data_IF_936011505028
#
_entry.id   IF_936011505028
#
_cell.length_a   1.000
_cell.length_b   1.000
_cell.length_c   1.000
_cell.angle_alpha   90.00
_cell.angle_beta   90.00
_cell.angle_gamma   90.00
#
_symmetry.space_group_name_H-M   'P 1'
#
loop_
_entity.id
_entity.type
_entity.pdbx_description
1 polymer ?
#
# COMPACT_ATOMS: atom_id res chain seq x y z
N UNK A 1 -0.80 -15.28 -3.26
CA UNK A 1 -1.06 -13.80 -3.48
C UNK A 1 -0.65 -13.96 -5.04
N UNK A 2 0.16 -13.82 -5.96
CA UNK A 2 -0.09 -13.84 -7.01
C UNK A 2 -1.14 -13.50 -7.63
N UNK A 3 -1.50 -14.94 -7.24
CA UNK A 3 -3.30 -15.31 -8.29
C UNK A 3 -4.32 -14.44 -7.83
N UNK A 4 -4.37 -13.71 -7.03
CA UNK A 4 -5.59 -12.79 -6.41
C UNK A 4 -4.61 -11.56 -6.60
N UNK A 5 -3.58 -10.99 -6.62
CA UNK A 5 -3.21 -9.86 -7.33
C UNK A 5 -3.54 -9.40 -8.61
N UNK A 6 -3.39 -11.46 -9.88
CA UNK A 6 -3.48 -11.35 -11.37
C UNK A 6 -4.90 -10.95 -11.39
N UNK A 7 -6.08 -11.63 -10.69
CA UNK A 7 -7.24 -11.48 -10.87
C UNK A 7 -7.52 -9.86 -10.58
N UNK A 8 -7.60 -9.41 -9.38
CA UNK A 8 -7.37 -8.16 -9.38
C UNK A 8 -7.27 -7.10 -10.29
N UNK A 9 -6.17 -7.61 -11.10
CA UNK A 9 -5.28 -6.30 -11.94
C UNK A 9 -6.32 -6.64 -13.17
N UNK A 10 -7.24 -7.43 -13.26
CA UNK A 10 -7.96 -7.44 -14.18
C UNK A 10 -9.09 -6.15 -14.58
N UNK A 11 -9.16 -5.88 -13.24
CA UNK A 11 -10.14 -4.33 -12.88
C UNK A 11 -9.48 -3.53 -12.23
N UNK A 12 -8.42 -3.41 -11.90
CA UNK A 12 -7.81 -2.87 -11.33
C UNK A 12 -6.35 -2.13 -11.16
N UNK A 13 -6.16 -1.17 -11.45
CA UNK A 13 -4.57 -0.38 -11.36
C UNK A 13 -4.05 -0.84 -10.08
N UNK A 14 -2.74 -1.82 -10.21
CA UNK A 14 -2.16 -2.31 -9.28
C UNK A 14 -1.05 -1.44 -8.70
N UNK A 15 -0.58 -0.42 -7.62
CA UNK A 15 0.86 0.10 -7.01
C UNK A 15 1.20 -0.24 -5.78
N UNK A 16 2.13 -0.74 -5.91
CA UNK A 16 2.63 -1.28 -4.44
C UNK A 16 3.66 0.32 -4.40
N UNK A 17 2.67 0.87 -2.78
CA UNK A 17 3.59 1.47 -1.92
C UNK A 17 4.40 1.69 -1.04
N UNK A 18 5.70 1.38 -0.77
CA UNK A 18 6.99 1.08 0.25
C UNK A 18 7.19 2.16 0.65
N UNK A 19 7.00 2.68 2.18
CA UNK A 19 7.55 3.79 2.63
C UNK A 19 9.07 2.77 3.13
N UNK A 20 10.26 3.11 2.50
CA UNK A 20 11.59 3.08 2.80
C UNK A 20 12.40 4.15 2.05
N UNK A 21 13.42 4.49 2.74
CA UNK A 21 14.62 5.49 1.80
C UNK A 21 14.80 4.80 0.35
N UNK A 22 14.68 5.87 -0.46
CA UNK A 22 15.09 5.74 -2.25
C UNK A 22 16.16 4.79 -2.56
N UNK A 23 17.07 4.98 -1.64
CA UNK A 23 18.64 4.22 -2.17
C UNK A 23 18.12 3.01 -2.12
N UNK A 24 17.28 1.97 -1.40
CA UNK A 24 16.62 0.86 -1.39
C UNK A 24 16.07 0.62 -2.48
N UNK A 25 15.21 1.41 -3.00
CA UNK A 25 14.52 1.12 -3.97
C UNK A 25 14.71 -0.21 -5.43
N UNK A 26 16.22 0.25 -5.75
CA UNK A 26 16.64 -1.11 -6.70
C UNK A 26 17.18 -2.58 -6.15
N UNK A 27 16.95 -2.79 -4.50
CA UNK A 27 17.00 -3.79 -3.92
C UNK A 27 15.80 -4.32 -3.71
N UNK A 28 14.81 -3.27 -3.57
CA UNK A 28 13.41 -3.70 -3.21
C UNK A 28 12.24 -4.45 -4.60
N UNK A 29 13.15 -3.70 -5.90
CA UNK A 29 12.24 -3.72 -6.87
C UNK A 29 12.57 -5.29 -7.65
N UNK A 30 13.93 -5.59 -7.08
CA UNK A 30 14.70 -7.13 -7.59
C UNK A 30 14.02 -8.12 -7.07
N UNK A 31 13.78 -7.33 -5.81
CA UNK A 31 12.78 -8.84 -4.90
C UNK A 31 11.42 -8.66 -4.96
N UNK A 32 11.03 -8.13 -5.33
CA UNK A 32 9.74 -7.98 -5.24
C UNK A 32 9.03 -8.62 -7.47
N UNK A 33 9.97 -8.78 -8.47
CA UNK A 33 10.19 -8.91 -8.87
C UNK A 33 10.58 -10.57 -8.98
N UNK A 34 11.44 -10.80 -8.29
CA UNK A 34 11.63 -12.37 -8.28
C UNK A 34 10.63 -13.32 -7.43
N UNK A 35 9.36 -12.50 -7.07
CA UNK A 35 8.06 -12.91 -6.64
C UNK A 35 7.15 -13.16 -7.70
N UNK A 36 7.27 -12.30 -8.85
CA UNK A 36 6.36 -11.94 -10.16
C UNK A 36 5.68 -11.04 -9.41
N UNK A 37 6.03 -10.09 -8.65
CA UNK A 37 5.27 -8.85 -8.63
C UNK A 37 5.49 -7.44 -9.36
N UNK A 38 5.31 -7.99 -10.53
CA UNK A 38 5.97 -6.95 -11.65
C UNK A 38 5.10 -5.46 -11.07
N UNK A 39 4.42 -5.17 -10.98
CA UNK A 39 3.58 -3.97 -10.71
C UNK A 39 4.41 -2.87 -10.19
N UNK A 40 4.20 -1.33 -10.93
CA UNK A 40 4.74 -0.25 -10.76
C UNK A 40 5.05 -0.23 -9.23
N UNK A 41 6.07 0.09 -8.74
CA UNK A 41 6.27 0.45 -7.53
C UNK A 41 7.09 1.51 -6.95
N UNK A 42 6.05 2.63 -6.32
CA UNK A 42 6.22 4.13 -5.22
C UNK A 42 6.70 3.51 -4.01
N UNK A 43 8.30 4.41 -3.91
CA UNK A 43 8.46 4.64 -2.29
C UNK A 43 8.82 6.13 -2.50
N UNK A 44 8.24 5.83 -0.71
CA UNK A 44 8.15 7.28 0.26
C UNK A 44 8.77 6.79 1.10
N UNK A 45 9.14 7.82 1.43
CA UNK A 45 10.30 8.85 3.22
C UNK A 45 9.13 9.33 3.83
N UNK A 46 8.05 9.50 3.17
CA UNK A 46 7.16 10.72 3.87
C UNK A 46 5.84 9.57 4.37
N UNK A 47 4.93 9.50 4.97
CA UNK A 47 3.47 9.24 5.39
C UNK A 47 2.78 8.72 3.87
N UNK A 48 2.23 7.91 3.70
CA UNK A 48 1.60 6.92 2.75
C UNK A 48 0.29 7.75 2.27
N UNK A 49 -0.99 8.44 3.06
CA UNK A 49 -1.68 9.02 2.60
C UNK A 49 -1.30 10.10 1.30
N UNK A 50 -0.31 11.32 1.82
CA UNK A 50 0.01 12.13 0.77
C UNK A 50 0.17 11.38 -0.39
N UNK A 51 0.88 10.60 -0.43
CA UNK A 51 1.21 9.49 -1.57
C UNK A 51 0.10 9.06 -2.55
N UNK A 52 -0.94 8.37 -1.84
CA UNK A 52 -1.52 7.84 -2.12
C UNK A 52 -2.87 9.01 -3.09
N UNK A 53 -2.86 10.66 -2.06
CA UNK A 53 -3.46 11.53 -2.97
C UNK A 53 -3.14 11.74 -4.14
N UNK A 54 -1.99 12.03 -4.16
CA UNK A 54 -0.58 12.21 -5.38
C UNK A 54 -1.40 11.72 -6.64
N UNK A 55 -0.72 10.18 -6.11
CA UNK A 55 -1.44 9.04 -7.66
C UNK A 55 -2.63 8.70 -7.73
N UNK A 56 -3.76 9.36 -6.90
CA UNK A 56 -5.26 9.38 -7.32
C UNK A 56 -5.66 10.05 -8.36
N UNK A 57 -4.87 11.43 -7.90
CA UNK A 57 -5.15 12.47 -8.85
C UNK A 57 -6.61 13.39 -8.48
N UNK A 58 -6.84 14.24 -9.79
CA UNK A 58 -8.50 14.84 -9.40
C UNK A 58 -9.08 14.30 -9.68
N UNK A 59 -9.24 13.69 -10.90
CA UNK A 59 -9.67 12.83 -11.27
C UNK A 59 -10.86 11.60 -10.49
N UNK A 60 -10.94 12.05 -8.68
CA UNK A 60 -11.55 11.17 -7.41
C UNK A 60 -11.81 9.75 -8.17
N UNK A 61 -11.01 8.93 -8.50
CA UNK A 61 -11.24 7.45 -8.87
C UNK A 61 -10.55 6.78 -7.63
N UNK A 62 -11.62 5.71 -7.65
CA UNK A 62 -11.61 4.90 -6.11
C UNK A 62 -10.47 4.42 -5.56
N UNK A 63 -9.97 4.02 -4.47
CA UNK A 63 -8.76 3.63 -4.09
C UNK A 63 -9.34 2.89 -2.61
N UNK A 64 -8.78 1.46 -2.83
CA UNK A 64 -8.68 0.70 -2.48
C UNK A 64 -7.44 0.47 -2.00
N UNK A 65 -6.90 0.66 -0.59
CA UNK A 65 -5.89 0.72 0.21
C UNK A 65 -5.07 -0.54 1.05
N UNK A 66 -4.59 -1.47 1.07
CA UNK A 66 -4.31 -2.29 1.77
C UNK A 66 -2.92 -2.28 2.54
N UNK A 67 -2.93 -2.63 3.98
CA UNK A 67 -1.88 -1.92 4.46
C UNK A 67 -1.90 -3.15 6.17
N UNK A 68 -0.38 -3.80 6.64
CA UNK A 68 -0.54 -4.17 7.79
C UNK A 68 -0.37 -3.38 9.14
N UNK A 69 -0.04 -1.97 8.69
CA UNK A 69 0.01 -1.00 9.65
C UNK A 69 -0.92 -0.04 10.17
N UNK A 70 -1.62 -0.11 11.11
CA UNK A 70 -2.51 0.73 11.53
C UNK A 70 -2.46 2.33 11.57
N UNK A 71 -0.80 3.04 11.51
CA UNK A 71 -0.54 4.52 11.26
C UNK A 71 -0.94 4.44 9.92
N UNK A 72 -0.43 3.97 9.07
CA UNK A 72 -0.85 4.22 7.56
C UNK A 72 -2.28 3.96 6.88
N UNK A 73 -3.15 3.26 7.58
CA UNK A 73 -4.24 3.22 7.04
C UNK A 73 -4.89 4.81 7.67
N UNK A 74 -4.73 5.34 8.69
CA UNK A 74 -5.12 6.10 9.55
C UNK A 74 -4.24 7.42 8.20
N UNK A 75 -3.46 7.57 8.14
CA UNK A 75 -2.49 8.20 7.31
C UNK A 75 -3.44 8.71 5.26
N UNK A 76 -3.90 7.36 5.18
CA UNK A 76 -4.69 7.24 4.33
C UNK A 76 -6.23 8.11 4.15
N UNK A 77 -6.81 7.79 5.35
CA UNK A 77 -8.28 8.21 5.62
C UNK A 77 -7.98 9.68 5.67
N UNK A 78 -7.05 9.93 6.49
CA UNK A 78 -6.59 11.32 6.39
C UNK A 78 -6.40 11.94 5.11
N UNK A 79 -5.84 11.35 4.42
CA UNK A 79 -5.73 12.30 3.05
C UNK A 79 -6.84 11.65 1.68
N UNK A 80 -7.05 10.93 2.00
CA UNK A 80 -8.22 10.34 1.07
C UNK A 80 -9.39 9.92 1.95
N UNK A 81 -10.43 10.75 2.51
CA UNK A 81 -11.50 9.72 3.21
C UNK A 81 -11.89 8.66 2.82
N UNK A 82 -12.74 8.99 1.14
CA UNK A 82 -13.36 8.30 0.65
C UNK A 82 -12.71 6.73 0.36
N UNK A 83 -11.22 6.89 0.69
CA UNK A 83 -10.28 5.24 0.35
C UNK A 83 -11.08 3.89 1.36
N UNK A 84 -11.16 3.08 0.24
CA UNK A 84 -11.74 1.59 1.20
C UNK A 84 -10.15 0.99 1.94
N UNK A 85 -10.26 1.34 2.67
CA UNK A 85 -9.15 1.12 3.83
C UNK A 85 -8.95 -0.77 3.98
N UNK A 86 -8.12 -1.55 3.97
CA UNK A 86 -7.85 -2.90 4.53
C UNK A 86 -6.79 -3.12 5.26
N UNK A 87 -7.22 -3.64 6.59
CA UNK A 87 -5.83 -4.27 7.67
C UNK A 87 -5.91 -5.48 6.94
N UNK A 88 -4.56 -5.97 6.62
CA UNK A 88 -4.53 -7.12 6.48
C UNK A 88 -3.08 -7.66 6.90
N UNK A 89 -2.52 -8.38 7.64
CA UNK A 89 -1.47 -8.92 7.98
C UNK A 89 -1.38 -10.26 8.26
N UNK A 90 0.03 -10.36 7.71
CA UNK A 90 0.08 -11.69 7.57
C UNK A 90 0.14 -12.51 8.62
N UNK A 91 0.23 -12.45 9.61
CA UNK A 91 0.57 -13.11 11.02
C UNK A 91 -0.63 -11.95 12.24
N UNK A 92 -1.54 -12.64 12.75
CA UNK A 92 -2.08 -12.35 13.42
C UNK A 92 -1.93 -12.05 14.76
N UNK A 93 -0.96 -13.05 15.02
CA UNK A 93 0.12 -12.74 16.94
C UNK A 93 0.63 -12.05 16.76
N UNK A 94 0.99 -11.23 15.79
CA UNK A 94 1.75 -9.74 15.98
C UNK A 94 0.14 -8.49 16.10
N UNK A 95 -0.87 -8.87 16.09
CA UNK A 95 -1.58 -7.66 16.57
C UNK A 95 -1.49 -6.97 18.26
N UNK A 96 -0.98 -8.22 19.27
CA UNK A 96 -1.00 -7.84 20.93
C UNK A 96 0.35 -6.86 20.80
N UNK A 97 0.95 -6.46 19.74
CA UNK A 97 2.07 -5.62 19.99
C UNK A 97 2.06 -4.39 18.90
N UNK A 98 0.80 -3.87 18.00
CA UNK A 98 -0.09 -3.01 17.85
C UNK A 98 -0.20 -1.66 18.93
N UNK A 99 0.04 -0.67 18.41
CA UNK A 99 -0.31 0.44 19.60
C UNK A 99 -2.15 0.65 19.40
N UNK A 100 -2.61 0.98 20.01
CA UNK A 100 -4.05 1.29 20.54
C UNK A 100 -4.83 2.19 19.05
N UNK A 101 -5.75 1.15 18.48
CA UNK A 101 -6.30 2.38 17.23
C UNK A 101 -6.96 3.24 17.71
N UNK A 102 -6.66 4.70 16.97
CA UNK A 102 -8.00 5.42 17.59
C UNK A 102 -9.40 5.15 17.13
#
# INVERSE_FOLDING_TARGET
AADALTMLGQGAEIVLLTAMPHKHRAVRRAHLDALGLDYPLLTTEMAKGPAIAKLRGLKGRPVAFVDDQPSNLVSARNSVADAHLFHLMADNSLRSFLPPTP
#
